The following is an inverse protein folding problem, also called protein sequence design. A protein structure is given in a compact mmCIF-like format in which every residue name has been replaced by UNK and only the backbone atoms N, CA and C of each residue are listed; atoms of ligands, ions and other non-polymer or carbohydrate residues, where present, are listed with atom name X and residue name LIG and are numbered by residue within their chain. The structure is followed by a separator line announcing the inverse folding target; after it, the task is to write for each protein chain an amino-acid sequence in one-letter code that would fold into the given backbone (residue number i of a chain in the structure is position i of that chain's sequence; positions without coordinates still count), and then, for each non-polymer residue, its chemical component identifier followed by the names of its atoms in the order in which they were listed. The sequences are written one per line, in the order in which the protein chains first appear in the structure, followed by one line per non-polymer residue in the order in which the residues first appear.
data_IF_074530622614
#
_entry.id   IF_074530622614
#
_cell.length_a   1.000
_cell.length_b   1.000
_cell.length_c   1.000
_cell.angle_alpha   90.00
_cell.angle_beta   90.00
_cell.angle_gamma   90.00
#
_symmetry.space_group_name_H-M   'P 1'
#
loop_
_entity.id
_entity.type
_entity.pdbx_description
1 polymer ?
#
# COMPACT_ATOMS: atom_id res chain seq x y z
N UNK A 1 11.09 -9.62 -18.01
CA UNK A 1 11.52 -9.25 -16.76
C UNK A 1 11.52 -8.60 -16.02
N UNK A 2 12.79 -7.63 -15.97
CA UNK A 2 13.60 -6.75 -15.14
C UNK A 2 12.79 -5.41 -15.70
N UNK A 3 12.44 -5.43 -16.90
CA UNK A 3 11.59 -3.92 -17.24
C UNK A 3 10.41 -3.84 -16.64
N UNK A 4 9.77 -4.86 -16.23
CA UNK A 4 8.07 -4.95 -15.68
C UNK A 4 8.43 -4.97 -14.04
N UNK A 5 9.50 -5.40 -13.62
CA UNK A 5 9.55 -5.29 -12.09
C UNK A 5 9.90 -3.49 -11.66
N UNK A 6 10.82 -2.54 -12.49
CA UNK A 6 10.79 -1.83 -12.92
C UNK A 6 9.74 -1.01 -12.91
N UNK A 7 8.78 -1.18 -13.55
CA UNK A 7 7.59 -0.38 -13.62
C UNK A 7 7.02 -0.59 -12.33
N UNK A 8 6.60 -1.50 -11.89
CA UNK A 8 5.86 -1.69 -10.99
C UNK A 8 6.23 -1.04 -9.80
N UNK A 9 7.63 -1.73 -9.26
CA UNK A 9 8.46 -0.81 -8.19
C UNK A 9 8.63 0.77 -8.77
N UNK A 10 8.34 1.51 -9.80
CA UNK A 10 8.39 2.81 -10.00
C UNK A 10 6.81 3.37 -9.46
N UNK A 11 5.67 2.48 -9.93
CA UNK A 11 3.73 2.94 -10.00
C UNK A 11 3.75 3.02 -8.02
N UNK A 12 4.76 1.49 -7.30
CA UNK A 12 4.23 1.49 -5.92
C UNK A 12 4.89 2.72 -5.24
N UNK A 13 6.11 3.51 -5.99
CA UNK A 13 7.03 4.45 -5.08
C UNK A 13 6.16 5.67 -5.79
N UNK A 14 5.77 5.82 -6.65
CA UNK A 14 4.99 7.14 -6.93
C UNK A 14 3.35 7.13 -6.44
N UNK A 15 2.81 6.26 -6.07
CA UNK A 15 1.43 6.29 -5.68
C UNK A 15 1.33 6.69 -4.30
N UNK A 16 2.27 5.31 -3.44
CA UNK A 16 2.14 5.26 -2.13
C UNK A 16 2.91 5.65 -0.70
N UNK A 17 4.62 6.10 -1.48
CA UNK A 17 5.36 6.58 -1.00
C UNK A 17 5.89 7.82 -1.31
N UNK A 18 5.73 8.58 -2.61
CA UNK A 18 5.92 9.67 -2.89
C UNK A 18 5.04 10.44 -2.80
N UNK A 19 3.57 10.07 -2.80
CA UNK A 19 2.28 10.89 -2.28
C UNK A 19 1.71 11.51 -1.56
N UNK A 20 2.54 12.61 -1.02
CA UNK A 20 1.62 13.09 0.20
C UNK A 20 0.35 13.34 0.39
N UNK A 21 0.05 13.19 1.75
CA UNK A 21 -1.68 12.98 1.75
C UNK A 21 -2.25 14.49 1.42
N UNK A 22 -1.45 15.65 1.46
CA UNK A 22 -1.73 17.06 1.06
C UNK A 22 -2.29 17.11 -0.79
N UNK A 23 -1.12 16.53 -1.16
CA UNK A 23 -1.68 16.56 -2.88
C UNK A 23 -3.18 15.32 -2.97
N UNK A 24 -3.21 14.39 -2.36
CA UNK A 24 -4.74 13.26 -2.79
C UNK A 24 -5.84 14.59 -2.27
N UNK A 25 -5.94 15.68 -1.03
CA UNK A 25 -6.54 15.95 -0.70
C UNK A 25 -6.78 17.50 -1.68
N UNK A 26 -5.61 17.85 -2.21
CA UNK A 26 -5.62 18.71 -3.34
C UNK A 26 -6.65 18.08 -4.34
N UNK A 27 -6.11 17.00 -5.13
CA UNK A 27 -6.55 16.44 -6.04
C UNK A 27 -8.46 16.26 -5.94
N UNK A 28 -8.59 15.74 -4.74
CA UNK A 28 -10.18 15.56 -4.44
C UNK A 28 -10.87 17.36 -4.41
N UNK A 29 -10.24 18.10 -3.89
CA UNK A 29 -11.18 19.07 -3.87
C UNK A 29 -11.01 20.13 -5.43
N UNK A 30 -9.50 20.27 -6.23
CA UNK A 30 -9.65 20.92 -7.28
C UNK A 30 -9.94 19.76 -8.45
N UNK A 31 -9.76 18.59 -8.41
CA UNK A 31 -9.60 17.70 -9.98
C UNK A 31 -8.74 17.80 -10.32
N UNK A 32 -8.97 17.71 -11.84
CA UNK A 32 -7.67 17.79 -12.91
C UNK A 32 -6.86 18.48 -13.00
N UNK A 33 -7.44 20.13 -12.17
CA UNK A 33 -6.77 21.43 -12.31
C UNK A 33 -6.11 21.41 -11.30
N UNK A 34 -5.73 20.60 -9.83
CA UNK A 34 -5.07 20.83 -9.02
C UNK A 34 -3.72 20.55 -9.16
N UNK A 35 -3.13 21.31 -8.64
CA UNK A 35 -1.22 21.45 -7.81
C UNK A 35 -0.60 19.84 -7.45
N UNK A 36 -1.90 19.31 -6.98
CA UNK A 36 -1.33 17.94 -6.26
C UNK A 36 -1.77 16.78 -7.04
N UNK A 37 -2.54 17.18 -8.49
CA UNK A 37 -2.75 15.96 -9.60
C UNK A 37 -1.29 16.55 -10.13
N UNK A 38 -0.63 17.47 -10.85
CA UNK A 38 0.35 17.69 -11.35
C UNK A 38 1.74 17.27 -11.08
N UNK A 39 1.80 17.70 -9.68
CA UNK A 39 2.97 17.09 -8.76
C UNK A 39 3.47 15.85 -9.02
N UNK A 40 1.92 14.95 -8.95
CA UNK A 40 1.69 13.36 -8.79
C UNK A 40 2.36 12.86 -9.92
N UNK A 41 1.89 13.77 -11.19
CA UNK A 41 1.98 12.75 -12.17
C UNK A 41 3.85 13.27 -12.93
N UNK A 42 3.90 14.01 -12.51
CA UNK A 42 5.78 14.76 -12.43
C UNK A 42 6.87 13.98 -11.88
N UNK A 43 6.29 13.38 -10.52
CA UNK A 43 6.36 12.26 -9.57
C UNK A 43 6.89 10.97 -10.92
N UNK A 44 5.80 10.47 -11.50
CA UNK A 44 6.06 9.39 -12.09
C UNK A 44 6.84 9.62 -13.53
N UNK A 45 6.34 10.91 -13.79
CA UNK A 45 7.64 11.39 -14.80
C UNK A 45 9.00 11.17 -14.48
N UNK A 46 9.20 11.81 -13.24
CA UNK A 46 11.13 11.41 -12.79
C UNK A 46 11.52 10.28 -12.94
N UNK A 47 10.44 9.22 -12.29
CA UNK A 47 10.46 8.19 -11.96
C UNK A 47 10.75 7.36 -13.33
N UNK A 48 9.93 7.15 -14.37
CA UNK A 48 10.08 6.72 -15.82
C UNK A 48 11.18 7.30 -16.48
N UNK A 49 11.83 8.47 -16.24
CA UNK A 49 12.61 8.95 -16.94
C UNK A 49 13.92 8.56 -16.38
N UNK A 50 13.99 8.14 -14.95
CA UNK A 50 15.16 7.55 -14.33
C UNK A 50 15.61 6.30 -15.16
N UNK A 51 14.51 5.32 -15.23
CA UNK A 51 14.27 3.94 -16.15
C UNK A 51 14.78 4.53 -17.62
N UNK A 52 14.24 5.28 -18.32
CA UNK A 52 14.30 5.61 -19.27
C UNK A 52 16.60 5.93 -19.58
N UNK A 53 16.62 6.55 -18.87
CA UNK A 53 18.32 6.39 -18.63
C UNK A 53 19.03 5.22 -18.81
N UNK A 54 18.25 4.61 -17.73
CA UNK A 54 19.04 2.69 -17.60
C UNK A 54 18.94 2.54 -19.08
N UNK A 55 17.54 2.66 -19.60
CA UNK A 55 16.84 1.40 -20.95
C UNK A 55 16.78 2.50 -21.91
N UNK A 56 17.17 3.15 -22.68
CA UNK A 56 16.75 4.07 -23.53
C UNK A 56 15.91 3.60 -24.99
N UNK A 57 16.17 2.28 -25.34
CA UNK A 57 15.24 2.04 -26.04
C UNK A 57 13.85 1.11 -25.58
N UNK A 58 13.70 1.63 -24.65
CA UNK A 58 12.57 1.58 -23.65
C UNK A 58 11.12 2.50 -23.78
N UNK A 59 11.81 4.12 -24.27
CA UNK A 59 11.39 5.43 -24.48
C UNK A 59 10.20 5.64 -24.82
N UNK A 60 9.57 4.60 -25.91
CA UNK A 60 7.98 4.43 -26.22
C UNK A 60 7.26 4.21 -25.30
N UNK A 61 7.82 2.97 -24.92
CA UNK A 61 6.65 2.11 -23.83
C UNK A 61 6.70 2.83 -22.22
N UNK A 62 7.87 3.86 -22.42
CA UNK A 62 7.41 4.30 -21.11
C UNK A 62 6.61 5.12 -20.93
N UNK A 63 6.62 6.03 -22.33
CA UNK A 63 5.79 6.89 -22.67
C UNK A 63 4.20 6.67 -22.67
N UNK A 64 4.19 5.40 -22.74
CA UNK A 64 2.68 4.84 -23.25
C UNK A 64 2.11 4.85 -21.45
N UNK A 65 2.98 4.10 -20.76
CA UNK A 65 2.86 3.72 -19.23
C UNK A 65 2.38 5.34 -18.50
N UNK A 66 3.28 6.25 -18.82
CA UNK A 66 2.81 7.66 -17.83
C UNK A 66 1.39 8.43 -18.32
N UNK A 67 1.38 7.94 -20.04
CA UNK A 67 -0.37 8.93 -20.86
C UNK A 67 -0.83 8.14 -20.58
N UNK A 68 -0.99 6.62 -20.22
CA UNK A 68 -2.26 5.42 -19.18
C UNK A 68 -2.37 6.23 -18.11
N UNK A 69 -1.28 6.51 -17.03
CA UNK A 69 -1.55 6.31 -15.51
C UNK A 69 -2.11 8.01 -15.80
N UNK A 70 -1.80 8.95 -16.67
CA UNK A 70 -2.59 10.09 -16.64
C UNK A 70 -4.23 9.90 -17.22
N UNK A 71 -4.29 9.14 -17.77
CA UNK A 71 -5.91 9.09 -18.70
C UNK A 71 -6.35 7.96 -17.12
N UNK A 72 -6.25 7.16 -16.97
CA UNK A 72 -6.57 6.55 -15.14
C UNK A 72 -6.98 7.38 -13.91
N UNK A 73 -6.09 7.91 -13.75
CA UNK A 73 -6.08 9.03 -12.81
C UNK A 73 -6.94 9.94 -13.11
N UNK A 74 -7.28 10.62 -14.45
CA UNK A 74 -8.16 11.66 -14.58
C UNK A 74 -9.44 10.94 -14.52
N UNK A 75 -9.52 9.51 -15.24
CA UNK A 75 -10.98 9.02 -15.09
C UNK A 75 -11.36 8.77 -13.83
N UNK A 76 -10.55 8.24 -12.60
CA UNK A 76 -10.83 8.36 -11.31
C UNK A 76 -11.48 9.73 -10.69
N UNK A 77 -10.55 10.61 -10.78
CA UNK A 77 -11.06 11.64 -10.72
C UNK A 77 -12.36 12.21 -10.91
N UNK A 78 -12.60 11.98 -12.28
CA UNK A 78 -13.96 12.68 -12.74
C UNK A 78 -15.31 11.92 -12.36
N UNK A 79 -14.91 10.18 -11.70
CA UNK A 79 -15.98 9.45 -11.39
C UNK A 79 -16.13 9.44 -9.94
N UNK A 80 -14.90 10.07 -8.80
CA UNK A 80 -15.50 10.05 -7.68
C UNK A 80 -16.40 10.56 -7.28
N UNK A 81 -16.98 11.75 -7.37
CA UNK A 81 -18.15 12.52 -7.62
C UNK A 81 -19.82 11.81 -7.43
N UNK A 82 -19.52 10.12 -8.05
CA UNK A 82 -20.53 9.54 -8.02
C UNK A 82 -20.66 8.20 -7.15
N UNK A 83 -19.44 7.84 -6.23
CA UNK A 83 -18.66 7.11 -5.21
C UNK A 83 -19.72 7.73 -4.23
N UNK A 84 -20.93 7.44 -3.96
CA UNK A 84 -20.96 7.68 -2.80
C UNK A 84 -21.40 6.95 -1.21
N UNK A 85 -21.49 5.64 -1.83
CA UNK A 85 -21.06 4.89 -0.73
C UNK A 85 -19.71 4.19 -0.53
N UNK A 86 -19.51 3.73 0.75
CA UNK A 86 -17.96 3.53 1.48
C UNK A 86 -17.79 2.29 0.44
N UNK A 87 -18.43 1.42 -0.18
CA UNK A 87 -18.30 0.12 -0.80
C UNK A 87 -17.86 0.51 -2.11
N UNK A 88 -18.28 1.57 -3.21
CA UNK A 88 -17.92 2.02 -4.00
C UNK A 88 -16.56 2.97 -4.01
N UNK A 89 -16.33 3.07 -2.60
CA UNK A 89 -15.07 4.09 -2.75
C UNK A 89 -14.32 3.31 -2.76
N UNK A 90 -14.24 1.78 -2.03
CA UNK A 90 -13.17 0.57 -1.95
C UNK A 90 -13.07 0.51 -3.13
N UNK A 91 -14.20 -0.39 -3.90
CA UNK A 91 -14.10 -0.75 -5.24
C UNK A 91 -13.44 0.12 -6.76
N UNK A 92 -13.72 1.53 -5.92
CA UNK A 92 -13.29 2.51 -6.88
C UNK A 92 -11.46 2.28 -5.98
N UNK A 93 -11.72 2.46 -5.84
CA UNK A 93 -10.24 2.58 -5.11
C UNK A 93 -9.10 0.91 -5.79
N UNK A 94 -9.59 -0.13 -5.56
CA UNK A 94 -9.42 -1.30 -6.16
C UNK A 94 -8.56 -1.17 -7.61
N UNK A 95 -10.21 -1.09 -8.16
CA UNK A 95 -10.58 -1.20 -9.56
C UNK A 95 -9.14 -0.29 -10.10
N UNK A 96 -8.79 0.79 -9.63
CA UNK A 96 -8.07 1.72 -10.28
C UNK A 96 -6.17 1.04 -10.16
N UNK A 97 -6.25 0.59 -9.09
CA UNK A 97 -5.18 0.36 -8.78
C UNK A 97 -5.11 -1.26 -9.98
N UNK A 98 -6.05 -1.95 -10.25
CA UNK A 98 -6.03 -2.95 -10.80
C UNK A 98 -5.81 -2.25 -13.06
N UNK A 99 -6.55 -1.33 -12.98
CA UNK A 99 -6.25 -1.07 -14.18
C UNK A 99 -4.51 -0.14 -14.39
N UNK A 100 -4.40 0.36 -13.48
CA UNK A 100 -2.60 0.81 -13.70
C UNK A 100 -1.96 -0.50 -13.68
N UNK A 101 -1.94 -1.13 -12.99
CA UNK A 101 -1.16 -2.83 -13.05
C UNK A 101 -1.38 -3.46 -14.29
N UNK A 102 -2.58 -3.22 -14.99
CA UNK A 102 -3.24 -4.16 -16.07
C UNK A 102 -2.46 -3.06 -17.17
N UNK A 103 -2.35 -2.20 -17.47
CA UNK A 103 -1.46 -1.50 -18.53
C UNK A 103 0.30 -1.10 -18.61
N UNK A 104 0.46 -1.73 -17.40
CA UNK A 104 1.96 -1.74 -16.74
C UNK A 104 2.48 -3.26 -17.61
N UNK A 105 1.44 -4.22 -17.39
CA UNK A 105 1.68 -5.33 -17.93
C UNK A 105 1.52 -5.91 -18.77
N UNK A 106 0.29 -5.20 -19.69
CA UNK A 106 0.46 -5.20 -21.32
C UNK A 106 1.38 -4.30 -21.63
N UNK A 107 2.54 -3.10 -21.51
CA UNK A 107 2.92 -2.36 -21.99
C UNK A 107 4.21 -3.28 -21.78
N UNK A 108 4.43 -4.10 -20.72
CA UNK A 108 5.64 -4.59 -20.39
C UNK A 108 6.03 -5.66 -21.27
N UNK A 109 5.01 -6.86 -21.50
CA UNK A 109 4.62 -8.56 -22.17
C UNK A 109 4.89 -7.34 -23.60
N UNK A 110 3.89 -6.46 -24.32
CA UNK A 110 4.06 -6.22 -25.77
C UNK A 110 5.85 -5.61 -25.98
N UNK A 111 6.52 -4.97 -24.95
CA UNK A 111 8.12 -4.83 -25.19
C UNK A 111 8.97 -5.66 -24.72
N UNK A 112 8.60 -6.73 -24.32
CA UNK A 112 9.16 -7.52 -23.92
C UNK A 112 9.87 -8.64 -25.19
N UNK A 113 8.82 -9.19 -25.92
CA UNK A 113 8.88 -9.91 -26.97
C UNK A 113 9.96 -9.44 -28.12
N UNK A 114 10.14 -7.66 -28.03
CA UNK A 114 11.23 -7.27 -28.74
C UNK A 114 12.86 -6.91 -28.58
N UNK A 115 13.13 -7.27 -27.43
CA UNK A 115 14.36 -6.40 -26.65
C UNK A 115 15.01 -7.31 -25.97
N UNK A 116 16.03 -7.88 -26.35
CA UNK A 116 16.79 -8.75 -24.73
C UNK A 116 17.66 -7.79 -24.18
N UNK A 117 17.44 -7.05 -23.14
CA UNK A 117 18.37 -6.48 -22.78
C UNK A 117 19.28 -7.28 -21.09
N UNK A 118 20.05 -7.23 -20.99
CA UNK A 118 20.83 -7.48 -19.64
C UNK A 118 20.79 -6.35 -18.89
N UNK A 119 19.71 -6.39 -17.65
CA UNK A 119 19.78 -5.24 -16.98
C UNK A 119 21.19 -5.93 -15.37
N UNK A 120 22.17 -5.00 -15.07
CA UNK A 120 23.10 -5.42 -14.46
C UNK A 120 22.47 -5.94 -12.80
N UNK A 121 20.91 -5.56 -12.54
CA UNK A 121 20.60 -5.95 -11.41
C UNK A 121 19.99 -7.23 -12.11
N UNK A 122 20.51 -8.18 -11.10
CA UNK A 122 19.32 -9.33 -10.85
C UNK A 122 17.92 -9.59 -11.08
N UNK A 123 16.85 -10.08 -11.32
CA UNK A 123 15.63 -10.29 -11.23
C UNK A 123 15.18 -10.10 -9.97
N UNK A 124 15.98 -11.37 -9.60
CA UNK A 124 15.70 -11.86 -8.03
C UNK A 124 15.39 -10.44 -7.16
N UNK A 125 16.61 -9.71 -7.29
CA UNK A 125 16.89 -8.40 -6.04
C UNK A 125 15.78 -7.51 -6.41
N UNK A 126 15.55 -7.29 -7.46
CA UNK A 126 13.93 -6.33 -7.71
C UNK A 126 12.64 -7.16 -7.17
N UNK A 127 12.45 -8.45 -7.48
CA UNK A 127 11.41 -9.07 -7.33
C UNK A 127 11.28 -9.03 -5.39
N UNK A 128 12.25 -9.46 -4.76
CA UNK A 128 12.00 -9.00 -3.17
C UNK A 128 12.19 -7.99 -3.04
N UNK A 129 12.92 -6.88 -3.52
CA UNK A 129 12.39 -5.41 -3.29
C UNK A 129 11.20 -4.76 -3.77
N UNK A 130 10.51 -5.16 -5.00
CA UNK A 130 8.85 -5.10 -5.27
C UNK A 130 8.61 -5.47 -3.87
N UNK A 131 8.77 -6.83 -3.06
CA UNK A 131 7.74 -7.12 -2.15
C UNK A 131 7.75 -6.31 -0.95
N UNK A 132 9.19 -6.00 -0.32
CA UNK A 132 9.31 -4.88 0.81
C UNK A 132 8.26 -3.73 0.75
N UNK A 133 8.71 -3.20 -1.15
CA UNK A 133 7.43 -1.68 -1.48
C UNK A 133 6.51 -1.92 -0.89
N UNK A 134 6.06 -2.97 -1.79
CA UNK A 134 4.62 -3.31 -1.81
C UNK A 134 4.11 -3.35 -0.31
N UNK A 135 5.06 -4.58 0.78
CA UNK A 135 4.04 -4.58 2.02
C UNK A 135 4.72 -3.28 3.36
N UNK A 136 4.99 -2.20 2.55
CA UNK A 136 4.97 -1.07 2.94
C UNK A 136 3.66 -0.09 3.43
N UNK A 137 4.25 1.26 2.11
CA UNK A 137 2.71 1.47 2.16
C UNK A 137 1.62 1.39 1.42
N UNK A 138 2.37 0.39 0.21
CA UNK A 138 0.90 0.29 -0.54
C UNK A 138 -0.34 -0.49 0.04
N UNK A 139 0.39 -1.79 1.05
CA UNK A 139 -0.52 -2.69 1.78
C UNK A 139 -1.20 -1.98 2.91
N UNK A 140 -0.16 -0.86 3.68
CA UNK A 140 -1.78 -0.45 4.80
C UNK A 140 -2.33 0.46 4.43
N UNK A 141 -2.20 0.64 2.70
CA UNK A 141 -3.51 2.22 2.26
C UNK A 141 -4.32 0.70 1.63
N UNK A 142 -4.17 -0.16 1.49
CA UNK A 142 -5.32 -1.55 1.38
C UNK A 142 -6.19 -1.83 2.58
N UNK A 143 -5.08 -1.81 3.30
CA UNK A 143 -5.83 -2.04 4.64
C UNK A 143 -6.64 -1.30 5.21
N UNK A 144 -5.70 -0.08 5.25
CA UNK A 144 -7.16 1.08 5.50
C UNK A 144 -8.39 1.39 5.05
N UNK A 145 -8.40 1.04 3.63
CA UNK A 145 -9.81 0.58 3.06
C UNK A 145 -10.45 -0.30 3.12
N UNK A 146 -9.64 -0.96 3.12
CA UNK A 146 -10.52 -2.75 3.67
C UNK A 146 -11.19 -2.99 4.93
N UNK A 147 -10.81 -1.94 6.20
CA UNK A 147 -10.88 -1.81 7.64
C UNK A 147 -11.92 -1.23 7.46
N UNK A 148 -11.97 -0.08 6.47
CA UNK A 148 -13.18 1.34 6.91
C UNK A 148 -14.23 1.69 6.85
N UNK A 149 -14.89 0.11 6.78
CA UNK A 149 -16.57 -0.17 7.17
C UNK A 149 -16.70 -0.71 8.52
N UNK A 150 -15.84 -1.07 9.23
CA UNK A 150 -15.42 -1.83 10.99
C UNK A 150 -14.96 -0.84 11.66
N UNK A 151 -14.52 0.37 10.54
CA UNK A 151 -13.98 1.82 11.93
C UNK A 151 -15.08 2.67 12.00
N UNK A 152 -16.22 2.67 11.37
CA UNK A 152 -17.52 3.46 11.54
C UNK A 152 -18.00 2.50 12.43
N UNK A 153 -18.38 1.78 12.64
CA UNK A 153 -18.93 0.68 13.60
C UNK A 153 -18.59 0.72 14.79
N UNK A 154 -17.34 0.64 15.29
CA UNK A 154 -16.56 1.08 16.02
C UNK A 154 -16.66 2.48 17.00
N UNK A 155 -16.59 3.38 16.41
CA UNK A 155 -16.65 4.93 16.45
C UNK A 155 -18.39 5.52 17.18
N UNK A 156 -19.53 4.96 16.18
CA UNK A 156 -20.72 4.73 17.05
C UNK A 156 -20.89 3.94 18.25
N UNK A 157 -20.31 3.26 18.78
CA UNK A 157 -20.55 3.00 19.84
C UNK A 157 -20.23 3.89 21.03
N UNK A 158 -20.73 4.16 22.10
CA UNK A 158 -20.96 5.10 23.41
C UNK A 158 -20.15 3.97 24.03
N UNK A 159 -18.75 4.80 24.11
CA UNK A 159 -17.65 4.68 24.93
C UNK A 159 -17.40 5.56 25.74
N UNK A 160 -17.23 4.91 26.84
CA UNK A 160 -17.16 5.56 28.40
C UNK A 160 -15.69 6.98 28.33
N UNK A 161 -15.88 8.05 28.53
CA UNK A 161 -15.13 8.99 28.27
C UNK A 161 -13.51 8.73 28.49
N UNK A 162 -12.27 7.88 28.69
CA UNK A 162 -11.23 7.41 28.88
C UNK A 162 -10.42 6.39 28.41
N UNK A 163 -10.97 6.20 27.12
CA UNK A 163 -10.37 5.39 26.17
C UNK A 163 -9.71 6.21 24.60
N UNK A 164 -9.43 7.38 24.82
CA UNK A 164 -8.71 7.91 23.19
C UNK A 164 -7.74 7.55 22.79
N UNK A 165 -6.90 6.60 23.70
CA UNK A 165 -5.77 6.17 23.57
C UNK A 165 -5.44 5.40 21.73
N UNK A 166 -6.55 4.89 21.23
CA UNK A 166 -6.59 3.47 20.27
C UNK A 166 -6.88 4.87 18.46
N UNK A 167 -7.07 5.55 18.82
CA UNK A 167 -8.11 6.67 17.51
C UNK A 167 -6.53 7.02 17.17
N UNK A 168 -5.48 7.12 17.55
CA UNK A 168 -4.28 7.95 17.07
C UNK A 168 -3.51 6.55 16.51
N UNK A 169 -3.26 5.53 16.40
CA UNK A 169 -2.97 4.21 15.90
C UNK A 169 -3.40 3.72 14.72
N UNK A 170 -4.45 4.46 14.14
CA UNK A 170 -4.95 3.80 12.77
C UNK A 170 -5.49 5.37 11.59
N UNK A 171 -5.57 6.37 12.29
CA UNK A 171 -5.95 7.79 11.97
C UNK A 171 -5.30 8.67 12.15
N UNK A 172 -4.90 9.50 11.17
CA UNK A 172 -3.95 10.83 11.60
C UNK A 172 -5.25 11.99 11.09
N UNK A 173 -6.12 12.05 11.80
CA UNK A 173 -7.31 12.94 12.25
C UNK A 173 -7.55 13.08 13.49
N UNK A 174 -6.91 13.56 14.18
CA UNK A 174 -7.49 13.56 15.83
C UNK A 174 -7.60 15.16 15.87
N UNK A 175 -8.32 15.74 16.52
CA UNK A 175 -8.74 16.99 17.09
C UNK A 175 -7.73 17.03 17.85
N UNK A 176 -7.31 18.28 17.83
CA UNK A 176 -6.04 18.45 18.39
C UNK A 176 -6.23 19.09 20.43
N UNK A 177 -6.83 18.52 21.09
CA UNK A 177 -7.01 18.65 22.50
C UNK A 177 -6.95 17.78 23.49
N UNK A 178 -7.13 16.50 22.55
CA UNK A 178 -6.82 15.23 23.99
C UNK A 178 -4.96 14.76 23.51
N UNK A 179 -4.30 15.49 23.84
CA UNK A 179 -2.99 15.34 23.48
C UNK A 179 -2.46 13.87 24.94
N UNK A 180 -2.41 12.88 25.71
CA UNK A 180 -1.98 12.57 26.42
C UNK A 180 -1.23 10.94 25.50
N UNK A 181 -0.03 11.23 24.95
CA UNK A 181 1.17 10.99 24.96
C UNK A 181 0.68 8.99 23.80
N UNK A 182 0.22 8.99 22.68
CA UNK A 182 0.35 8.17 21.69
C UNK A 182 1.71 9.06 20.46
N UNK A 183 2.47 7.88 20.12
CA UNK A 183 3.01 8.48 18.84
C UNK A 183 2.19 8.31 18.01
N UNK A 184 2.36 9.51 16.97
CA UNK A 184 1.36 9.56 16.02
C UNK A 184 1.77 9.00 14.97
N UNK A 185 0.75 8.08 14.38
CA UNK A 185 1.14 7.03 13.92
C UNK A 185 2.03 5.44 14.16
N UNK A 186 1.67 5.68 15.45
CA UNK A 186 2.90 4.81 15.78
C UNK A 186 2.08 3.29 15.43
N UNK A 187 0.47 2.85 15.87
CA UNK A 187 0.42 1.65 15.35
C UNK A 187 0.70 1.36 13.72
N UNK A 188 0.77 2.34 12.71
CA UNK A 188 1.00 2.04 11.27
C UNK A 188 2.17 1.76 10.94
N UNK A 189 3.37 2.59 11.79
CA UNK A 189 4.78 1.88 12.00
C UNK A 189 5.20 0.19 12.32
N UNK A 190 4.20 -0.19 13.42
CA UNK A 190 4.02 -1.31 13.88
C UNK A 190 4.02 -2.13 13.07
N UNK A 191 2.48 -2.04 12.28
CA UNK A 191 2.04 -2.86 11.37
C UNK A 191 3.52 -2.96 10.32
N UNK A 192 3.48 -1.72 9.66
CA UNK A 192 4.62 -1.75 8.69
C UNK A 192 5.86 -3.26 8.83
N UNK A 193 6.23 -2.83 10.23
CA UNK A 193 7.49 -3.24 10.64
C UNK A 193 7.72 -4.75 10.88
N UNK A 194 5.77 -5.13 11.23
CA UNK A 194 5.74 -6.67 11.37
C UNK A 194 5.53 -7.16 10.13
N UNK A 195 5.31 -6.45 9.06
CA UNK A 195 4.64 -7.31 7.94
C UNK A 195 6.49 -7.62 7.02
N UNK A 196 7.27 -6.43 6.93
CA UNK A 196 8.34 -6.88 6.57
C UNK A 196 9.23 -7.66 7.66
N UNK A 197 8.97 -7.92 8.92
CA UNK A 197 9.89 -8.95 9.19
C UNK A 197 9.61 -10.12 8.64
N UNK A 198 7.77 -10.33 9.30
CA UNK A 198 7.39 -11.81 8.57
C UNK A 198 7.80 -12.14 7.13
N UNK A 199 7.50 -11.36 5.77
CA UNK A 199 8.15 -10.97 4.51
C UNK A 199 9.94 -11.44 4.76
N UNK A 200 10.39 -11.17 5.56
CA UNK A 200 11.99 -11.29 5.99
C UNK A 200 12.15 -12.90 5.99
N UNK A 201 11.48 -13.19 7.49
CA UNK A 201 11.32 -14.48 8.03
C UNK A 201 10.61 -15.60 6.49
N UNK A 202 10.31 -15.59 6.12
CA UNK A 202 9.50 -16.67 5.15
C UNK A 202 10.76 -16.73 3.82
N UNK A 203 11.03 -15.41 3.56
CA UNK A 203 12.63 -15.55 2.59
C UNK A 203 13.73 -16.41 2.59
N UNK A 204 13.45 -15.84 3.85
CA UNK A 204 14.73 -17.01 4.52
C UNK A 204 14.66 -18.05 5.09
N UNK A 205 12.85 -18.30 4.88
CA UNK A 205 12.77 -19.77 5.14
C UNK A 205 12.82 -20.60 6.81
N UNK A 206 12.57 -18.88 7.81
CA UNK A 206 12.53 -19.61 9.11
C UNK A 206 11.29 -19.07 9.48
N UNK A 207 10.53 -20.12 9.24
CA UNK A 207 8.95 -20.16 9.69
C UNK A 207 8.68 -20.10 11.33
N UNK A 208 9.59 -21.17 12.11
CA UNK A 208 9.84 -20.91 13.54
C UNK A 208 9.23 -19.30 14.05
N UNK A 209 10.24 -18.67 13.61
CA UNK A 209 10.33 -16.57 13.59
C UNK A 209 8.82 -16.18 13.65
N UNK A 210 8.25 -16.93 12.24
CA UNK A 210 7.13 -16.05 12.00
C UNK A 210 6.02 -16.68 13.38
N UNK A 211 5.85 -17.63 13.41
CA UNK A 211 4.89 -17.90 14.63
C UNK A 211 5.56 -17.66 16.18
N UNK A 212 6.55 -17.44 16.41
CA UNK A 212 7.13 -16.77 17.18
C UNK A 212 6.20 -15.34 17.27
N UNK A 213 6.72 -14.62 16.35
CA UNK A 213 6.28 -13.09 16.09
C UNK A 213 4.50 -12.75 16.27
N UNK A 214 3.65 -13.99 15.79
CA UNK A 214 2.17 -13.96 15.68
C UNK A 214 2.18 -14.30 17.53
N UNK A 215 2.59 -14.95 17.83
CA UNK A 215 2.40 -15.31 19.51
C UNK A 215 2.98 -14.27 20.42
N UNK A 216 4.08 -13.74 20.18
CA UNK A 216 3.90 -12.58 21.00
C UNK A 216 3.75 -11.38 21.13
N UNK A 217 2.84 -10.93 19.69
CA UNK A 217 1.92 -10.07 19.54
C UNK A 217 0.56 -10.47 20.16
N UNK A 218 0.48 -11.28 20.54
CA UNK A 218 -1.16 -11.89 21.06
C UNK A 218 -1.18 -12.19 22.13
N UNK A 219 0.09 -12.16 23.19
CA UNK A 219 0.54 -12.23 24.57
C UNK A 219 0.51 -10.67 24.98
N UNK A 220 1.28 -9.52 24.16
CA UNK A 220 1.19 -8.36 24.30
C UNK A 220 -0.05 -7.86 24.28
N UNK A 221 -0.81 -8.39 23.60
CA UNK A 221 -2.39 -7.68 23.32
C UNK A 221 -3.32 -7.86 24.60
N UNK A 222 -2.87 -9.72 25.10
CA UNK A 222 -4.19 -9.91 26.20
C UNK A 222 -3.92 -8.72 27.21
N UNK A 223 -2.72 -8.50 27.83
CA UNK A 223 -2.26 -7.60 28.46
C UNK A 223 -3.31 -5.90 28.12
N UNK A 224 -4.01 -5.56 27.01
CA UNK A 224 -4.86 -4.36 26.68
C UNK A 224 -6.40 -4.64 26.57
N UNK A 225 -6.29 -5.98 26.30
CA UNK A 225 -7.90 -6.66 26.34
C UNK A 225 -8.35 -6.94 27.65
N UNK A 226 -7.97 -6.87 29.00
CA UNK A 226 -7.92 -6.95 30.07
C UNK A 226 -8.73 -5.80 30.64
N UNK A 227 -7.92 -4.92 30.11
CA UNK A 227 -8.66 -3.04 30.27
C UNK A 227 -9.86 -2.75 29.34
N UNK A 228 -9.75 -2.68 28.13
CA UNK A 228 -10.84 -3.18 27.27
C UNK A 228 -12.00 -3.57 27.49
N UNK A 229 -13.48 -3.15 27.99
CA UNK A 229 -14.88 -3.11 28.12
C UNK A 229 -15.80 -3.63 26.91
N UNK A 230 -14.98 -3.17 25.69
CA UNK A 230 -15.59 -3.45 24.35
C UNK A 230 -15.21 -4.24 23.18
N UNK A 231 -15.96 -4.95 23.14
CA UNK A 231 -15.86 -6.60 22.40
C UNK A 231 -15.59 -5.96 20.53
N UNK A 232 -15.99 -5.27 20.07
CA UNK A 232 -16.22 -4.60 18.54
C UNK A 232 -14.96 -4.04 18.37
N UNK A 233 -14.31 -3.13 19.65
CA UNK A 233 -12.60 -2.89 19.41
C UNK A 233 -11.94 -3.99 19.32
N UNK A 234 -12.42 -5.41 20.38
CA UNK A 234 -11.56 -6.25 20.20
C UNK A 234 -11.25 -7.08 18.94
N UNK A 235 -12.58 -7.28 18.35
CA UNK A 235 -12.99 -8.06 17.11
C UNK A 235 -12.36 -7.37 15.89
N UNK A 236 -12.43 -5.70 15.83
CA UNK A 236 -11.89 -4.63 14.49
C UNK A 236 -10.17 -5.15 14.76
N UNK A 237 -9.44 -4.92 16.04
CA UNK A 237 -8.26 -5.44 15.88
C UNK A 237 -7.45 -6.70 15.49
N UNK A 238 -8.38 -7.57 16.71
CA UNK A 238 -7.98 -9.78 15.71
C UNK A 238 -8.43 -9.28 13.69
N UNK A 239 -8.98 -9.11 13.18
CA UNK A 239 -9.46 -9.06 12.21
C UNK A 239 -7.73 -8.23 11.46
N UNK A 240 -7.95 -6.87 11.42
CA UNK A 240 -6.93 -6.09 11.17
C UNK A 240 -5.46 -6.73 11.22
N UNK A 241 -5.19 -7.34 12.47
CA UNK A 241 -3.95 -8.09 12.84
C UNK A 241 -4.12 -9.02 12.01
N UNK A 242 -4.84 -10.49 12.00
CA UNK A 242 -4.79 -11.66 10.87
C UNK A 242 -5.06 -11.22 9.50
N UNK A 243 -5.44 -9.94 9.07
CA UNK A 243 -5.14 -9.58 7.52
C UNK A 243 -4.29 -8.93 7.54
N UNK A 244 -3.29 -8.36 8.31
CA UNK A 244 -1.87 -8.11 8.37
C UNK A 244 -0.82 -9.02 8.16
N UNK A 245 -0.99 -9.64 8.88
CA UNK A 245 -0.06 -11.12 8.49
C UNK A 245 -0.50 -11.71 7.58
N UNK A 246 -1.84 -12.05 6.69
CA UNK A 246 -2.39 -12.68 5.94
C UNK A 246 -1.45 -12.12 5.01
N UNK A 247 -1.50 -10.47 4.37
CA UNK A 247 -1.01 -10.42 3.30
C UNK A 247 0.51 -10.46 3.38
N UNK A 248 1.12 -10.50 4.58
CA UNK A 248 2.77 -10.46 4.25
C UNK A 248 3.16 -12.45 4.13
N UNK A 249 2.06 -13.28 4.72
CA UNK A 249 2.42 -14.22 4.17
C UNK A 249 2.25 -14.55 2.65
N UNK A 250 1.19 -14.13 2.32
CA UNK A 250 0.95 -14.84 0.89
C UNK A 250 1.77 -13.52 -0.46
N UNK A 251 1.95 -12.87 0.08
CA UNK A 251 3.15 -11.59 -0.68
C UNK A 251 4.14 -13.11 -1.21
N UNK A 252 4.72 -12.93 0.55
CA UNK A 252 6.14 -14.07 0.55
C UNK A 252 5.99 -15.42 -0.49
N UNK A 253 5.09 -15.98 -0.31
CA UNK A 253 5.06 -16.97 -0.86
C UNK A 253 4.88 -17.44 -2.59
N UNK A 254 4.40 -15.63 -2.66
CA UNK A 254 4.03 -15.29 -4.46
C UNK A 254 5.45 -14.90 -4.63
N UNK A 255 6.43 -14.26 -3.75
CA UNK A 255 7.83 -13.72 -4.31
C UNK A 255 8.77 -14.93 -4.25
N UNK A 256 8.24 -16.27 -3.35
CA UNK A 256 9.06 -17.43 -3.35
C UNK A 256 8.83 -18.30 -4.26
N UNK A 257 7.45 -18.39 -4.89
CA UNK A 257 7.21 -18.63 -6.01
C UNK A 257 8.01 -18.48 -7.37
N UNK A 258 8.05 -17.13 -7.50
CA UNK A 258 8.08 -16.33 -8.83
C UNK A 258 9.95 -16.60 -8.97
N UNK A 259 10.32 -16.87 -7.25
CA UNK A 259 11.96 -16.81 -7.46
C UNK A 259 12.38 -18.23 -7.98
N UNK A 260 11.14 -19.42 -7.84
CA UNK A 260 11.89 -20.46 -8.40
C UNK A 260 11.63 -20.54 -9.80
N UNK A 261 11.28 -19.39 -10.65
CA UNK A 261 10.95 -19.59 -11.97
C UNK A 261 11.70 -18.50 -12.98
N UNK A 262 12.84 -17.57 -11.78
CA UNK A 262 14.00 -17.36 -12.62
C UNK A 262 14.66 -17.94 -12.04
#
# INVERSE_FOLDING_TARGET
MNFLLLLLIAHFLGDFVLQPTSWVKSKFKYGISSSGFWKHIATHALLLLLIGFMLPSYTLALVIVLVSHIIIDSLKISLLPYLNSDASKIYGFILDQIFHILAILIVAFNTSLSLNWELLIEPSVLLVLLGYIFLSLPSSSIMRVLLSPYTKEVENTPTPKKSSHWKSCFFSEVNEKDEQKSLKNGGKHIGIIERLLVFTFIIIGQWSAVGFLITAKSVFRFGDLNQGKNRQFTEYVLIGTLLSFSFAIFTALIVQFALRLI
#
